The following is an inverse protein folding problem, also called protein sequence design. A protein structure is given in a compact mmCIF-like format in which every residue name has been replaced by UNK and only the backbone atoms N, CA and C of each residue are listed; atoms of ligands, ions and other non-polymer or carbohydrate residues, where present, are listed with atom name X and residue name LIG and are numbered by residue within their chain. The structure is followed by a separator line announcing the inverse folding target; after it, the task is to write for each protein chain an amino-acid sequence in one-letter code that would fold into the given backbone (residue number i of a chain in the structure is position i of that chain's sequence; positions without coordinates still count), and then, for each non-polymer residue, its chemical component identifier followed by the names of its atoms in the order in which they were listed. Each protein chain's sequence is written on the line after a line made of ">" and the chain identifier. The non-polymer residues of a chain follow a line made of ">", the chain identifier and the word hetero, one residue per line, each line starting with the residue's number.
data_IF_885836962206
#
_entry.id   IF_885836962206
#
_cell.length_a   1.000
_cell.length_b   1.000
_cell.length_c   1.000
_cell.angle_alpha   90.00
_cell.angle_beta   90.00
_cell.angle_gamma   90.00
#
_symmetry.space_group_name_H-M   'P 1'
#
loop_
_entity.id
_entity.type
_entity.pdbx_description
1 polymer ?
#
# COMPACT_ATOMS: atom_id res chain seq x y z
N UNK A 1 -11.98 11.91 15.58
CA UNK A 1 -10.55 12.41 15.16
C UNK A 1 -9.31 11.27 15.34
N UNK A 2 -9.07 10.89 16.24
CA UNK A 2 -7.61 10.08 16.55
C UNK A 2 -7.53 9.05 15.34
N UNK A 3 -8.54 8.46 14.83
CA UNK A 3 -8.42 7.49 13.87
C UNK A 3 -7.53 8.08 12.22
N UNK A 4 -8.32 9.57 11.97
CA UNK A 4 -7.94 10.61 11.29
C UNK A 4 -6.82 10.70 11.25
N UNK A 5 -6.14 11.10 11.70
CA UNK A 5 -4.99 11.21 12.42
C UNK A 5 -3.38 10.16 12.14
N UNK A 6 -4.24 8.75 12.54
CA UNK A 6 -3.28 8.07 12.10
C UNK A 6 -3.46 7.55 11.19
N UNK A 7 -4.44 7.93 9.94
CA UNK A 7 -4.45 7.50 9.06
C UNK A 7 -3.78 8.37 8.19
N UNK A 8 -3.46 10.06 8.53
CA UNK A 8 -2.86 10.97 7.67
C UNK A 8 -0.99 10.86 8.16
N UNK A 9 -1.07 9.82 9.34
CA UNK A 9 0.54 9.60 9.78
C UNK A 9 0.82 8.37 8.77
N UNK A 10 0.18 7.43 8.40
CA UNK A 10 0.31 6.09 7.62
C UNK A 10 0.48 6.61 6.14
N UNK A 11 -0.02 7.25 5.87
CA UNK A 11 -0.05 8.21 4.35
C UNK A 11 1.36 8.91 4.25
N UNK A 12 1.65 9.46 5.11
CA UNK A 12 3.00 10.35 5.30
C UNK A 12 4.52 9.44 5.23
N UNK A 13 4.25 8.05 6.18
CA UNK A 13 5.23 7.51 6.28
C UNK A 13 5.23 6.58 5.43
N UNK A 14 4.16 5.98 4.52
CA UNK A 14 4.37 4.89 3.51
C UNK A 14 4.46 5.91 2.11
N UNK A 15 4.07 6.24 2.15
CA UNK A 15 4.79 7.60 0.71
C UNK A 15 6.17 7.72 1.10
N UNK A 16 6.83 8.28 2.19
CA UNK A 16 7.92 8.84 2.37
C UNK A 16 8.84 7.03 2.08
N UNK A 17 8.29 6.48 2.41
CA UNK A 17 9.11 5.09 2.42
C UNK A 17 9.15 4.33 0.96
N UNK A 18 8.12 4.49 0.23
CA UNK A 18 7.86 4.15 -1.08
C UNK A 18 8.39 4.80 -2.18
N UNK A 19 8.55 6.06 -1.77
CA UNK A 19 9.27 6.89 -2.85
C UNK A 19 10.77 6.38 -2.87
N UNK A 20 11.03 6.02 -2.06
CA UNK A 20 12.60 5.15 -1.76
C UNK A 20 13.73 6.58 -1.67
N UNK A 21 13.27 7.38 -1.29
CA UNK A 21 14.66 8.74 -1.50
C UNK A 21 16.15 8.10 -1.05
N UNK A 22 16.42 7.14 -0.97
CA UNK A 22 17.52 6.52 -0.34
C UNK A 22 17.93 5.59 -2.12
N UNK A 23 17.73 6.60 -3.09
CA UNK A 23 17.88 5.86 -4.60
C UNK A 23 19.23 5.46 -4.48
N UNK A 24 18.98 3.79 -4.58
CA UNK A 24 20.58 3.13 -5.05
C UNK A 24 21.60 3.04 -4.91
N UNK A 25 21.97 4.11 -3.86
CA UNK A 25 23.69 4.29 -3.41
C UNK A 25 24.32 3.11 -2.95
N UNK A 26 23.65 2.09 -3.16
CA UNK A 26 24.98 0.85 -2.22
C UNK A 26 24.52 -0.30 -2.34
N UNK A 27 23.31 -0.69 -2.47
CA UNK A 27 22.72 -2.05 -2.10
C UNK A 27 22.60 -3.17 -3.42
N UNK A 28 22.93 -4.51 -3.33
CA UNK A 28 23.15 -5.65 -3.84
C UNK A 28 21.57 -6.44 -4.72
N UNK A 29 22.02 -7.27 -5.31
CA UNK A 29 20.51 -7.42 -6.06
C UNK A 29 19.75 -8.49 -5.29
N UNK A 30 19.17 -7.61 -4.34
CA UNK A 30 17.56 -7.83 -3.96
C UNK A 30 16.52 -7.74 -4.35
N UNK A 31 16.69 -6.90 -5.88
CA UNK A 31 15.45 -6.81 -6.65
C UNK A 31 14.58 -7.68 -6.92
N UNK A 32 14.67 -9.53 -6.81
CA UNK A 32 13.73 -10.51 -7.20
C UNK A 32 12.34 -10.23 -6.77
N UNK A 33 11.16 -10.13 -7.73
CA UNK A 33 10.52 -10.23 -7.69
C UNK A 33 9.07 -10.76 -6.63
N UNK A 34 10.26 -11.70 -6.09
CA UNK A 34 9.55 -13.04 -5.07
C UNK A 34 10.11 -12.63 -3.90
N UNK A 35 11.84 -12.61 -3.73
CA UNK A 35 12.27 -12.10 -2.52
C UNK A 35 12.69 -10.78 -2.97
N UNK A 36 12.22 -9.76 -2.07
CA UNK A 36 12.92 -8.62 -2.31
C UNK A 36 11.73 -7.39 -1.43
N UNK A 37 12.49 -7.10 -0.08
CA UNK A 37 11.67 -6.19 0.32
C UNK A 37 9.80 -5.99 0.62
N UNK A 38 9.84 -7.19 1.38
CA UNK A 38 8.23 -7.26 2.09
C UNK A 38 7.63 -6.26 2.96
N UNK A 39 8.95 -5.14 3.63
CA UNK A 39 8.39 -3.69 4.05
C UNK A 39 7.88 -2.83 3.03
N UNK A 40 8.74 -2.67 1.77
CA UNK A 40 7.89 -2.47 0.69
C UNK A 40 6.69 -2.55 0.71
N UNK A 41 6.34 -4.23 0.32
CA UNK A 41 4.92 -4.69 0.46
C UNK A 41 3.87 -4.03 1.24
N UNK A 42 4.55 -3.94 2.58
CA UNK A 42 4.12 -3.66 3.81
C UNK A 42 3.16 -2.09 3.92
N UNK A 43 4.92 -1.09 3.66
CA UNK A 43 4.18 -0.25 3.21
C UNK A 43 3.25 0.45 2.16
N UNK A 44 3.34 -0.39 0.76
CA UNK A 44 1.88 -0.29 0.27
C UNK A 44 0.53 -0.63 0.30
N UNK A 45 0.89 -1.84 1.55
CA UNK A 45 -0.47 -1.83 1.92
C UNK A 45 -0.91 -1.16 2.97
N UNK A 46 0.33 -0.64 3.34
CA UNK A 46 -0.60 0.59 4.44
C UNK A 46 -0.95 1.57 3.97
N UNK A 47 -0.16 2.59 2.89
CA UNK A 47 -0.66 3.46 1.87
C UNK A 47 -2.37 3.13 1.76
N UNK A 48 -2.27 1.68 0.74
CA UNK A 48 -3.82 1.88 0.53
C UNK A 48 -4.95 1.92 1.51
N UNK A 49 -4.04 1.01 2.62
CA UNK A 49 -5.70 1.07 4.01
C UNK A 49 -5.52 2.45 4.10
N UNK A 50 -4.11 3.49 4.46
CA UNK A 50 -4.77 4.53 5.27
C UNK A 50 -5.69 5.39 3.98
N UNK A 51 -5.32 5.34 2.60
CA UNK A 51 -5.93 6.17 1.59
C UNK A 51 -8.09 6.04 1.75
N UNK A 52 -8.18 4.28 1.88
CA UNK A 52 -9.18 3.73 2.53
C UNK A 52 -10.27 4.62 3.18
N UNK A 53 -9.25 4.79 4.64
CA UNK A 53 -9.81 5.72 5.64
C UNK A 53 -10.29 6.66 4.84
N UNK A 54 -9.97 7.57 3.90
CA UNK A 54 -10.54 8.70 3.47
C UNK A 54 -11.61 8.46 2.07
N UNK A 55 -11.76 7.24 1.81
CA UNK A 55 -12.81 6.73 0.25
C UNK A 55 -12.26 6.65 -0.65
N UNK A 56 -10.96 6.94 -0.40
CA UNK A 56 -10.27 6.83 -1.68
C UNK A 56 -9.43 5.44 -1.69
N UNK A 57 -10.28 4.11 -2.74
CA UNK A 57 -10.02 2.86 -2.74
C UNK A 57 -9.22 2.85 -3.82
N UNK A 58 -8.43 2.86 -4.01
CA UNK A 58 -7.67 2.46 -5.31
C UNK A 58 -7.10 0.52 -5.56
N UNK A 59 -8.32 0.35 -5.01
CA UNK A 59 -7.83 -1.84 -4.90
C UNK A 59 -8.98 -1.73 -6.31
N UNK A 60 -10.16 -1.18 -6.23
CA UNK A 60 -10.83 -1.73 -7.40
C UNK A 60 -10.26 -0.59 -8.83
N UNK A 61 -9.05 -0.63 -8.92
CA UNK A 61 -8.11 -0.28 -10.19
C UNK A 61 -7.07 -1.46 -10.22
N UNK A 62 -6.77 -2.32 -9.05
CA UNK A 62 -5.68 -2.91 -8.81
C UNK A 62 -6.58 -4.19 -9.00
N UNK A 63 -7.50 -4.68 -8.77
CA UNK A 63 -8.00 -6.22 -8.62
C UNK A 63 -9.66 -5.79 -9.58
N UNK A 64 -9.02 -6.76 -10.58
CA UNK A 64 -10.37 -7.03 -11.35
C UNK A 64 -11.50 -7.07 -10.49
N UNK A 65 -12.28 -6.02 -10.04
CA UNK A 65 -14.22 -6.15 -9.89
C UNK A 65 -14.64 -7.69 -9.45
N UNK A 66 -14.31 -8.23 -8.69
CA UNK A 66 -15.13 -10.03 -8.45
C UNK A 66 -16.42 -9.04 -8.41
N UNK A 67 -16.78 -8.96 -9.31
CA UNK A 67 -18.83 -9.23 -9.49
C UNK A 67 -19.25 -10.11 -8.41
N UNK A 68 -19.46 -9.41 -7.35
CA UNK A 68 -20.04 -10.19 -5.83
C UNK A 68 -20.92 -10.75 -6.36
N UNK A 69 -20.95 -12.13 -6.58
CA UNK A 69 -22.11 -13.39 -6.69
C UNK A 69 -22.51 -13.18 -5.54
N UNK A 70 -23.88 -12.48 -5.54
CA UNK A 70 -24.49 -13.25 -4.46
C UNK A 70 -25.04 -14.36 -4.55
N UNK A 71 -24.71 -15.01 -3.43
CA UNK A 71 -25.51 -16.35 -3.55
C UNK A 71 -26.57 -15.95 -2.30
N UNK A 72 -27.55 -15.72 -3.64
CA UNK A 72 -29.04 -16.06 -3.11
C UNK A 72 -29.67 -17.70 -3.15
N UNK A 73 -30.02 -17.76 -1.91
CA UNK A 73 -30.75 -18.97 -1.74
C UNK A 73 -30.27 -19.24 -0.86
#
# INVERSE_FOLDING_TARGET
>A
MRKRIAAYIGIIISSIYLLNFTFGVWELPDNLPIIGNLDELAAATLLIASLKHFGIDFTNFLLPNKSRKKKGE
#
